data_IF_580728523972
#
_entry.id   IF_580728523972
#
_cell.length_a   1.000
_cell.length_b   1.000
_cell.length_c   1.000
_cell.angle_alpha   90.00
_cell.angle_beta   90.00
_cell.angle_gamma   90.00
#
_symmetry.space_group_name_H-M   'P 1'
#
loop_
_entity.id
_entity.type
_entity.pdbx_description
1 polymer ?
#
# COMPACT_ATOMS: atom_id res chain seq x y z
N UNK A 1 -57.28 -34.54 3.77
CA UNK A 1 -56.67 -34.27 2.78
C UNK A 1 -55.38 -33.45 3.02
N UNK A 2 -54.54 -34.50 2.44
CA UNK A 2 -53.06 -34.00 3.18
C UNK A 2 -51.91 -33.03 2.17
N UNK A 3 -52.08 -32.27 3.49
CA UNK A 3 -50.82 -31.04 2.58
C UNK A 3 -49.58 -31.49 2.60
N UNK A 4 -49.00 -32.00 1.91
CA UNK A 4 -47.56 -32.48 1.78
C UNK A 4 -46.69 -30.84 1.64
N UNK A 5 -46.05 -30.55 2.73
CA UNK A 5 -45.08 -29.26 2.90
C UNK A 5 -44.31 -29.27 1.77
N UNK A 6 -43.81 -28.55 1.18
CA UNK A 6 -42.71 -28.70 0.25
C UNK A 6 -41.47 -28.41 0.74
N UNK A 7 -40.62 -29.19 1.91
CA UNK A 7 -39.75 -29.24 2.64
C UNK A 7 -38.20 -28.97 2.10
N UNK A 8 -38.56 -28.87 0.48
CA UNK A 8 -37.14 -28.75 -0.28
C UNK A 8 -37.06 -27.03 -0.64
N UNK A 9 -38.22 -26.46 0.03
CA UNK A 9 -38.19 -24.89 -0.41
C UNK A 9 -36.93 -24.27 1.01
N UNK A 10 -37.05 -24.55 1.64
CA UNK A 10 -36.99 -24.50 3.51
C UNK A 10 -35.44 -24.36 3.29
N UNK A 11 -34.79 -25.53 2.49
CA UNK A 11 -33.43 -25.88 2.95
C UNK A 11 -32.01 -24.91 1.34
N UNK A 12 -32.99 -24.10 0.59
CA UNK A 12 -32.30 -23.58 -0.16
C UNK A 12 -31.88 -22.20 0.34
N UNK A 13 -32.79 -21.45 1.46
CA UNK A 13 -33.01 -20.14 1.58
C UNK A 13 -31.88 -19.95 2.69
N UNK A 14 -31.28 -20.95 3.69
CA UNK A 14 -30.90 -21.13 4.53
C UNK A 14 -29.03 -21.16 3.94
N UNK A 15 -28.24 -21.43 2.46
CA UNK A 15 -27.39 -22.24 2.17
C UNK A 15 -26.96 -20.06 1.45
N UNK A 16 -27.39 -19.68 1.21
CA UNK A 16 -27.05 -18.48 0.76
C UNK A 16 -26.55 -17.57 2.07
N UNK A 17 -26.93 -17.58 3.18
CA UNK A 17 -26.07 -16.50 4.10
C UNK A 17 -24.64 -16.56 4.15
N UNK A 18 -24.10 -17.32 3.68
CA UNK A 18 -23.10 -17.33 4.48
C UNK A 18 -21.65 -16.76 3.72
N UNK A 19 -21.93 -16.20 2.61
CA UNK A 19 -21.13 -15.80 1.42
C UNK A 19 -20.74 -14.64 1.65
N UNK A 20 -21.28 -13.62 3.00
CA UNK A 20 -20.98 -11.76 3.22
C UNK A 20 -20.45 -11.98 4.33
N UNK A 21 -18.83 -12.98 4.57
CA UNK A 21 -17.84 -13.04 5.44
C UNK A 21 -17.13 -11.62 4.77
N UNK A 22 -17.87 -10.27 4.46
CA UNK A 22 -16.87 -9.49 4.01
C UNK A 22 -15.45 -8.76 4.70
N UNK A 23 -14.56 -8.61 4.06
CA UNK A 23 -13.14 -8.11 4.08
C UNK A 23 -13.86 -6.87 5.13
N UNK A 24 -13.92 -6.78 6.48
CA UNK A 24 -13.99 -5.31 7.32
C UNK A 24 -12.57 -5.16 7.09
N UNK A 25 -12.24 -4.43 5.85
CA UNK A 25 -10.93 -3.67 6.08
C UNK A 25 -10.77 -2.71 6.98
N UNK A 26 -10.09 -2.90 8.17
CA UNK A 26 -9.57 -1.81 8.96
C UNK A 26 -8.57 -1.04 8.13
N UNK A 27 -9.14 -0.18 7.09
CA UNK A 27 -7.83 0.84 6.62
C UNK A 27 -7.72 1.81 7.69
N UNK A 28 -6.66 1.44 8.48
CA UNK A 28 -5.78 2.15 9.05
C UNK A 28 -5.63 3.79 8.17
N UNK A 29 -5.99 4.87 9.32
CA UNK A 29 -5.45 5.56 8.51
C UNK A 29 -3.86 5.73 8.06
N UNK A 30 -4.16 6.41 6.80
CA UNK A 30 -2.27 6.56 6.28
C UNK A 30 -1.81 7.89 6.04
N UNK A 31 -1.17 8.74 6.34
CA UNK A 31 -1.10 10.09 6.04
C UNK A 31 -0.54 10.16 4.55
N UNK A 32 -0.08 8.49 3.90
CA UNK A 32 0.18 8.72 2.25
C UNK A 32 -0.81 8.70 1.34
N UNK A 33 -0.67 9.70 0.51
CA UNK A 33 -1.72 9.94 -0.61
C UNK A 33 -1.10 9.36 -1.84
N UNK A 34 0.08 9.32 -2.46
CA UNK A 34 0.25 8.40 -3.55
C UNK A 34 2.31 8.31 -3.57
N UNK A 35 2.64 7.51 -4.28
CA UNK A 35 4.21 7.37 -4.87
C UNK A 35 4.37 7.76 -6.44
N UNK A 36 5.71 7.62 -6.09
CA UNK A 36 6.22 8.33 -7.76
C UNK A 36 7.63 7.15 -7.37
N UNK A 37 7.91 5.82 -8.34
CA UNK A 37 7.43 5.28 -9.23
C UNK A 37 5.36 4.57 -8.77
N UNK A 38 4.30 4.72 -9.44
CA UNK A 38 2.84 4.31 -8.72
C UNK A 38 3.20 3.32 -8.09
N UNK A 39 2.13 2.70 -6.61
CA UNK A 39 1.82 1.72 -6.29
C UNK A 39 1.24 0.94 -7.33
N UNK A 40 1.89 -0.26 -7.36
CA UNK A 40 1.72 -1.86 -7.78
C UNK A 40 1.36 -1.35 -9.40
N UNK A 41 2.46 -0.15 -10.07
CA UNK A 41 3.13 0.41 -11.69
C UNK A 41 4.12 -0.85 -12.02
N UNK A 42 3.98 -0.75 -12.98
CA UNK A 42 5.12 -1.04 -14.17
C UNK A 42 5.84 -0.92 -14.64
N UNK A 43 7.19 -0.82 -14.80
CA UNK A 43 8.07 0.42 -15.45
C UNK A 43 8.85 -0.02 -16.11
N UNK A 44 8.95 0.09 -17.53
CA UNK A 44 10.05 -0.65 -18.38
C UNK A 44 11.87 0.10 -18.18
N UNK A 45 11.53 1.78 -17.67
CA UNK A 45 12.47 2.29 -17.50
C UNK A 45 12.84 1.99 -15.79
N UNK A 46 14.16 1.56 -15.64
CA UNK A 46 14.01 1.59 -13.76
C UNK A 46 14.62 3.02 -13.23
N UNK A 47 13.83 3.42 -12.12
CA UNK A 47 13.47 4.52 -11.77
C UNK A 47 14.78 4.87 -10.46
N UNK A 48 15.61 5.93 -10.25
CA UNK A 48 16.30 6.33 -9.68
C UNK A 48 15.88 6.85 -8.52
N UNK A 49 15.01 7.00 -7.98
CA UNK A 49 14.24 7.63 -6.67
C UNK A 49 13.10 7.32 -6.17
N UNK A 50 12.54 7.49 -5.11
CA UNK A 50 10.94 7.34 -4.56
C UNK A 50 11.00 8.68 -4.39
N UNK A 51 9.76 8.80 -4.16
CA UNK A 51 8.73 10.02 -3.88
C UNK A 51 7.71 9.86 -3.51
N UNK A 52 7.22 10.07 -1.98
CA UNK A 52 6.18 9.46 -1.85
C UNK A 52 5.51 10.71 -0.98
N UNK A 53 4.11 10.75 -1.45
CA UNK A 53 3.47 12.50 -0.72
C UNK A 53 2.22 11.76 0.26
N UNK A 54 2.17 13.32 0.85
CA UNK A 54 1.44 12.63 2.45
C UNK A 54 0.72 14.18 1.75
N UNK A 55 -0.48 13.89 2.74
CA UNK A 55 -1.37 15.05 3.38
C UNK A 55 -1.39 16.40 4.12
N UNK A 56 0.27 16.30 4.58
CA UNK A 56 1.21 17.59 5.30
C UNK A 56 2.07 17.44 5.05
N UNK A 57 2.76 18.30 5.25
CA UNK A 57 4.90 17.92 5.25
C UNK A 57 5.47 16.97 6.63
N UNK A 58 6.32 16.20 5.70
CA UNK A 58 6.83 15.35 6.81
C UNK A 58 7.81 15.59 7.74
N UNK A 59 8.13 15.03 8.74
CA UNK A 59 9.18 14.98 9.10
C UNK A 59 10.45 14.56 8.77
N UNK A 60 11.17 14.88 7.93
CA UNK A 60 12.07 14.06 7.78
C UNK A 60 13.10 13.51 8.70
N UNK A 61 13.61 14.10 9.58
CA UNK A 61 14.11 13.60 11.07
C UNK A 61 13.74 12.43 11.90
N UNK A 62 12.72 12.39 11.64
CA UNK A 62 11.22 11.65 12.27
C UNK A 62 10.71 10.14 10.95
N UNK A 63 11.65 10.68 10.20
CA UNK A 63 11.18 9.58 8.38
C UNK A 63 11.98 8.77 8.42
N UNK A 64 11.90 6.97 8.19
CA UNK A 64 12.59 6.57 7.20
C UNK A 64 11.71 5.72 5.99
N UNK A 65 12.87 5.50 4.94
CA UNK A 65 12.12 4.42 4.04
C UNK A 65 13.43 3.47 3.59
N UNK A 66 12.56 2.41 3.34
CA UNK A 66 13.26 1.60 2.77
C UNK A 66 13.39 0.79 1.41
N UNK A 67 13.84 0.09 0.70
CA UNK A 67 13.42 -0.26 -0.42
C UNK A 67 14.06 -1.77 -0.62
N UNK A 68 13.65 -3.46 -0.17
CA UNK A 68 13.50 -4.34 -0.77
C UNK A 68 13.03 -4.90 -2.39
N UNK A 69 14.10 -5.54 -2.94
CA UNK A 69 13.64 -6.02 -4.28
C UNK A 69 14.19 -7.47 -4.52
N UNK A 70 14.42 -8.40 -5.71
CA UNK A 70 14.86 -9.29 -5.95
C UNK A 70 16.24 -10.19 -5.89
N UNK A 71 16.97 -8.64 -4.89
CA UNK A 71 18.36 -9.09 -4.60
C UNK A 71 18.77 -8.71 -3.44
N UNK A 72 17.89 -8.31 -2.66
CA UNK A 72 17.16 -8.01 -1.39
C UNK A 72 17.10 -6.49 -1.51
N UNK A 73 18.03 -5.91 0.13
CA UNK A 73 17.86 -4.50 0.56
C UNK A 73 18.69 -3.80 -0.71
N UNK A 74 18.13 -2.74 -1.21
CA UNK A 74 18.71 -1.69 -1.72
C UNK A 74 19.19 -0.19 -0.77
N UNK A 75 20.22 0.17 -1.00
CA UNK A 75 21.08 0.98 0.23
C UNK A 75 20.11 2.74 -0.88
N UNK A 76 19.58 3.30 0.16
CA UNK A 76 19.27 4.62 -0.23
C UNK A 76 20.26 5.55 0.58
N UNK A 77 20.16 6.99 0.07
CA UNK A 77 20.21 8.09 0.34
C UNK A 77 20.15 9.29 -0.13
N UNK A 78 20.22 10.49 1.09
CA UNK A 78 19.48 12.00 0.57
C UNK A 78 17.70 11.86 0.96
N UNK A 79 17.38 11.24 2.08
CA UNK A 79 16.05 11.51 2.54
C UNK A 79 15.52 12.59 2.65
N UNK A 80 15.14 14.01 2.09
CA UNK A 80 14.58 14.81 2.24
C UNK A 80 13.32 15.48 1.58
N UNK A 81 12.70 16.51 1.96
CA UNK A 81 11.43 17.15 1.27
C UNK A 81 11.70 17.91 0.17
N UNK A 82 10.74 18.58 -0.92
CA UNK A 82 10.91 19.73 -2.22
C UNK A 82 9.80 20.34 -1.70
N UNK A 83 9.64 20.19 -0.48
CA UNK A 83 8.66 21.14 -0.18
C UNK A 83 7.36 21.29 -0.37
N UNK A 84 6.95 20.22 -1.49
CA UNK A 84 4.99 19.76 -2.10
C UNK A 84 4.93 18.53 -0.86
N UNK A 85 5.24 18.69 0.61
CA UNK A 85 4.32 17.59 1.26
C UNK A 85 4.65 16.16 0.88
N UNK A 86 6.34 15.73 0.67
CA UNK A 86 6.84 14.82 0.10
C UNK A 86 7.87 14.64 1.11
N UNK A 87 8.43 12.85 0.73
CA UNK A 87 9.76 12.48 0.90
C UNK A 87 10.55 12.02 -0.61
N UNK A 88 11.35 12.37 -0.60
CA UNK A 88 12.14 12.16 -1.59
C UNK A 88 13.36 11.56 -1.16
N UNK A 89 14.34 10.18 -2.26
CA UNK A 89 15.39 9.53 -1.43
C UNK A 89 15.49 8.80 -2.82
N UNK A 90 17.31 8.81 -3.33
CA UNK A 90 17.74 8.33 -4.29
C UNK A 90 18.23 6.80 -4.00
N UNK A 91 18.23 6.15 -5.45
CA UNK A 91 18.46 4.69 -5.14
C UNK A 91 19.92 4.60 -5.45
N UNK A 92 20.89 4.02 -4.78
CA UNK A 92 22.41 4.27 -4.83
C UNK A 92 22.80 3.59 -6.08
N UNK A 93 22.10 2.10 -6.22
CA UNK A 93 22.69 1.19 -7.15
C UNK A 93 21.37 0.97 -8.73
N UNK A 94 21.72 0.13 -9.61
CA UNK A 94 20.92 0.21 -10.73
C UNK A 94 19.97 -0.87 -9.98
N UNK A 95 18.70 -0.41 -10.42
CA UNK A 95 17.19 -1.98 -9.81
C UNK A 95 17.40 -2.79 -11.51
N UNK A 96 17.25 -4.15 -10.86
CA UNK A 96 17.00 -4.95 -11.79
C UNK A 96 15.51 -5.61 -12.04
N UNK A 97 15.23 -6.29 -13.02
CA UNK A 97 13.25 -6.24 -13.45
C UNK A 97 13.31 -7.63 -12.18
N UNK A 98 12.30 -7.03 -12.16
CA UNK A 98 11.28 -7.83 -10.74
C UNK A 98 10.28 -6.53 -10.48
N UNK A 99 9.90 -7.59 -8.84
CA UNK A 99 9.19 -7.06 -7.71
C UNK A 99 9.87 -6.30 -6.97
N UNK A 100 9.08 -5.01 -6.51
CA UNK A 100 9.78 -4.29 -5.12
C UNK A 100 9.00 -4.21 -4.07
N UNK A 101 9.08 -4.14 -3.13
CA UNK A 101 8.72 -2.95 -1.90
C UNK A 101 9.19 -2.12 -1.27
N UNK A 102 8.09 -1.13 -0.99
CA UNK A 102 8.78 -0.10 -0.27
C UNK A 102 8.55 0.07 1.01
N UNK A 103 8.66 0.22 1.97
CA UNK A 103 9.03 0.16 3.52
C UNK A 103 9.06 1.94 3.65
N UNK A 104 7.97 2.40 4.62
CA UNK A 104 8.17 3.73 5.30
C UNK A 104 7.46 4.01 6.50
N UNK A 105 8.36 4.92 7.13
CA UNK A 105 7.41 5.65 8.04
C UNK A 105 7.86 6.60 8.62
N UNK A 106 6.56 7.71 8.76
CA UNK A 106 6.46 9.37 8.69
C UNK A 106 5.72 9.46 9.80
N UNK A 107 5.99 11.06 10.26
CA UNK A 107 5.18 11.55 11.07
C UNK A 107 4.73 12.78 10.14
N UNK A 108 3.24 13.32 10.13
CA UNK A 108 3.15 14.60 9.03
C UNK A 108 2.98 15.87 9.72
N UNK A 109 2.46 17.02 9.56
CA UNK A 109 1.99 18.23 10.19
C UNK A 109 2.96 18.64 10.77
N UNK A 110 2.52 19.78 11.85
CA UNK A 110 3.00 20.48 12.65
C UNK A 110 2.71 19.46 14.28
N UNK A 111 3.78 19.35 15.54
CA UNK A 111 3.85 18.59 16.64
C UNK A 111 3.18 19.63 17.16
#
# INVERSE_FOLDING_TARGET
MAATGNIRFALYLTTIAVLLSGCIGNSAYTPLLSAEPEIGGEFTRAPRTLRLYYDALPNVSRSNVSLTGPAGEYPLRGLHTMAADDLMIEIMQPLIAGEYTVHWTTVVGDE
#
